data_IF_922336794891
#
_entry.id   IF_922336794891
#
_cell.length_a   1.000
_cell.length_b   1.000
_cell.length_c   1.000
_cell.angle_alpha   90.00
_cell.angle_beta   90.00
_cell.angle_gamma   90.00
#
_symmetry.space_group_name_H-M   'P 1'
#
loop_
_entity.id
_entity.type
_entity.pdbx_description
1 polymer ?
#
# COMPACT_ATOMS: atom_id res chain seq x y z
N UNK A 1 -30.57 18.05 40.33
CA UNK A 1 -30.23 16.73 40.21
C UNK A 1 -30.24 16.56 38.84
N UNK A 2 -29.04 16.95 38.10
CA UNK A 2 -29.07 16.80 36.66
C UNK A 2 -28.89 14.95 36.09
N UNK A 3 -29.52 14.93 35.16
CA UNK A 3 -29.76 13.52 34.18
C UNK A 3 -28.08 13.28 34.11
N UNK A 4 -27.82 12.69 34.27
CA UNK A 4 -25.87 11.79 33.81
C UNK A 4 -25.87 10.81 32.74
N UNK A 5 -27.08 10.59 32.47
CA UNK A 5 -27.51 9.61 31.26
C UNK A 5 -27.27 9.68 29.68
N UNK A 6 -26.78 11.48 29.51
CA UNK A 6 -26.52 11.06 28.02
C UNK A 6 -25.11 10.35 27.27
N UNK A 7 -24.20 10.38 28.44
CA UNK A 7 -22.89 10.33 28.31
C UNK A 7 -22.37 8.66 28.06
N UNK A 8 -23.54 7.87 28.39
CA UNK A 8 -23.05 6.35 27.72
C UNK A 8 -23.20 6.07 26.48
N UNK A 9 -24.03 6.97 25.63
CA UNK A 9 -24.60 6.61 24.90
C UNK A 9 -23.22 6.96 23.45
N UNK A 10 -22.44 7.93 24.08
CA UNK A 10 -21.37 8.19 23.33
C UNK A 10 -19.93 7.61 23.85
N UNK A 11 -20.23 7.20 24.19
CA UNK A 11 -18.98 6.28 24.72
C UNK A 11 -19.11 4.60 24.08
N UNK A 12 -20.24 4.12 23.80
CA UNK A 12 -20.75 2.60 23.33
C UNK A 12 -20.07 3.14 21.50
N UNK A 13 -20.43 4.54 20.82
CA UNK A 13 -20.69 4.91 19.98
C UNK A 13 -18.73 5.05 19.08
N UNK A 14 -18.00 5.66 19.94
CA UNK A 14 -16.87 5.48 19.81
C UNK A 14 -15.23 4.15 20.24
N UNK A 15 -16.63 3.05 20.37
CA UNK A 15 -15.62 1.84 19.90
C UNK A 15 -15.56 1.58 19.44
N UNK A 16 -17.17 1.44 18.02
CA UNK A 16 -17.69 1.04 17.19
C UNK A 16 -16.86 0.89 16.14
N UNK A 17 -16.42 2.10 16.24
CA UNK A 17 -15.16 2.70 15.05
C UNK A 17 -14.11 1.98 14.96
N UNK A 18 -14.50 0.65 14.09
CA UNK A 18 -13.21 -0.54 14.23
C UNK A 18 -11.92 0.29 13.27
N UNK A 19 -10.80 -0.40 13.30
CA UNK A 19 -9.57 0.38 13.08
C UNK A 19 -9.40 -0.16 11.30
N UNK A 20 -9.89 0.99 10.36
CA UNK A 20 -9.42 0.48 9.42
C UNK A 20 -7.83 -0.01 9.28
N UNK A 21 -7.30 -1.07 8.81
CA UNK A 21 -5.98 -1.11 8.22
C UNK A 21 -5.77 -0.70 6.92
N UNK A 22 -4.93 0.24 6.54
CA UNK A 22 -4.42 0.83 5.11
C UNK A 22 -4.21 -0.29 4.57
N UNK A 23 -4.00 -0.34 3.46
CA UNK A 23 -3.28 -1.38 2.66
C UNK A 23 -1.62 -1.11 2.64
N UNK A 24 -0.94 -2.71 2.45
CA UNK A 24 0.62 -2.28 1.90
C UNK A 24 0.93 -1.49 1.11
N UNK A 25 1.18 -0.70 0.42
CA UNK A 25 1.98 0.00 -0.35
C UNK A 25 2.08 -0.84 -1.42
N UNK A 26 1.93 -0.91 -2.68
CA UNK A 26 2.28 -1.94 -3.85
C UNK A 26 3.74 -1.48 -4.12
N UNK A 27 4.55 -2.85 -4.11
CA UNK A 27 6.18 -3.17 -4.93
C UNK A 27 6.09 -3.21 -6.43
N UNK A 28 6.50 -1.66 -7.13
CA UNK A 28 7.01 -2.08 -8.61
C UNK A 28 8.18 -2.56 -8.64
N UNK A 29 8.79 -3.76 -9.26
CA UNK A 29 9.95 -3.69 -9.01
C UNK A 29 10.24 -4.09 -10.88
N UNK A 30 11.79 -3.99 -11.09
CA UNK A 30 12.31 -4.73 -12.46
C UNK A 30 13.54 -5.49 -12.50
N UNK A 31 13.70 -6.09 -13.95
CA UNK A 31 14.95 -6.39 -14.07
C UNK A 31 16.06 -4.93 -14.57
N UNK A 32 17.20 -5.18 -14.28
CA UNK A 32 18.15 -3.97 -14.93
C UNK A 32 18.37 -4.35 -16.37
N UNK A 33 17.80 -4.61 -17.20
CA UNK A 33 17.09 -4.73 -18.40
C UNK A 33 16.66 -2.94 -18.80
N UNK A 34 16.83 -2.63 -20.31
CA UNK A 34 16.28 -1.51 -20.09
C UNK A 34 14.94 -1.73 -20.83
N UNK A 35 14.04 -2.70 -21.53
CA UNK A 35 12.81 -2.81 -21.42
C UNK A 35 11.65 -2.97 -19.65
N UNK A 36 12.46 -3.36 -19.26
CA UNK A 36 12.27 -3.75 -17.54
C UNK A 36 11.80 -2.30 -17.14
N UNK A 37 13.39 -1.79 -17.35
CA UNK A 37 13.15 0.05 -16.65
C UNK A 37 12.13 0.87 -16.81
N UNK A 38 11.99 0.65 -18.47
CA UNK A 38 10.45 1.50 -19.35
C UNK A 38 9.62 1.31 -18.70
N UNK A 39 9.23 -0.51 -18.42
CA UNK A 39 8.20 -0.84 -18.43
C UNK A 39 7.84 -0.87 -17.12
N UNK A 40 8.40 -0.89 -16.11
CA UNK A 40 8.32 -0.56 -14.50
C UNK A 40 8.45 1.04 -14.56
N UNK A 41 8.83 1.76 -15.09
CA UNK A 41 8.12 3.30 -15.01
C UNK A 41 6.47 3.55 -15.68
N UNK A 42 6.07 2.59 -16.51
CA UNK A 42 5.09 2.90 -16.82
C UNK A 42 3.83 2.44 -16.27
N UNK A 43 3.98 1.41 -15.28
CA UNK A 43 3.42 0.70 -14.34
C UNK A 43 3.40 1.79 -12.85
N UNK A 44 4.76 2.49 -12.70
CA UNK A 44 4.66 2.80 -11.98
C UNK A 44 3.55 4.74 -11.75
N UNK A 45 3.77 4.52 -13.14
CA UNK A 45 2.91 6.34 -13.07
C UNK A 45 1.29 6.04 -13.56
N UNK A 46 1.41 4.87 -13.96
CA UNK A 46 -0.01 4.58 -14.06
C UNK A 46 -1.32 3.86 -12.55
N UNK A 47 -0.12 3.23 -11.80
CA UNK A 47 -0.43 3.28 -10.08
C UNK A 47 -1.01 4.32 -9.91
N UNK A 48 0.27 5.27 -9.71
CA UNK A 48 -0.18 6.98 -8.89
C UNK A 48 -1.42 7.20 -9.24
N UNK A 49 -1.07 7.44 -11.06
CA UNK A 49 -2.10 8.09 -11.60
C UNK A 49 -3.33 7.71 -10.97
N UNK A 50 -3.79 5.95 -10.97
CA UNK A 50 -5.02 5.54 -9.82
C UNK A 50 -4.98 5.94 -8.76
N UNK A 51 -3.83 6.72 -8.06
CA UNK A 51 -4.31 7.14 -6.47
C UNK A 51 -3.76 5.45 -5.36
N UNK A 52 -3.23 4.59 -6.23
CA UNK A 52 -2.75 3.05 -5.72
C UNK A 52 -1.44 4.08 -4.77
N UNK A 53 -0.63 3.73 -3.72
CA UNK A 53 0.20 4.20 -2.76
C UNK A 53 1.35 2.76 -3.51
N UNK A 54 2.62 3.32 -4.42
CA UNK A 54 3.23 2.70 -4.83
C UNK A 54 5.22 2.74 -3.71
N UNK A 55 5.94 1.44 -4.14
CA UNK A 55 7.15 1.79 -3.50
C UNK A 55 8.21 1.56 -4.72
N UNK A 56 8.78 2.08 -5.40
CA UNK A 56 9.44 2.12 -6.03
C UNK A 56 11.20 1.58 -6.37
N UNK A 57 11.13 -0.12 -7.01
CA UNK A 57 12.12 -1.02 -6.88
C UNK A 57 12.54 -1.09 -8.18
N UNK A 58 12.48 -0.45 -9.23
CA UNK A 58 12.71 -0.19 -10.42
C UNK A 58 14.35 -0.50 -10.55
N UNK A 59 14.77 -1.29 -11.81
CA UNK A 59 16.03 -1.75 -11.41
C UNK A 59 16.68 -2.63 -10.43
N UNK A 60 16.12 -3.61 -9.95
CA UNK A 60 16.23 -4.32 -8.82
C UNK A 60 17.86 -4.96 -8.65
N UNK A 61 17.78 -5.41 -9.79
CA UNK A 61 18.30 -6.41 -10.14
C UNK A 61 18.40 -7.72 -11.38
N UNK A 62 19.32 -9.03 -11.88
CA UNK A 62 18.79 -9.69 -12.59
C UNK A 62 17.90 -10.88 -12.27
N UNK A 63 17.63 -11.76 -13.39
CA UNK A 63 15.99 -12.63 -13.09
C UNK A 63 16.17 -13.42 -12.18
N UNK A 64 17.44 -13.54 -11.31
CA UNK A 64 17.07 -14.26 -10.19
C UNK A 64 16.75 -13.48 -9.02
N UNK A 65 17.46 -12.53 -9.16
CA UNK A 65 17.45 -11.18 -7.69
C UNK A 65 15.51 -10.93 -7.66
N UNK A 66 14.87 -10.55 -8.74
CA UNK A 66 13.64 -10.45 -9.14
C UNK A 66 12.86 -11.28 -8.73
N UNK A 67 13.18 -12.76 -9.32
CA UNK A 67 12.56 -13.99 -8.97
C UNK A 67 12.10 -14.18 -7.27
N UNK A 68 13.39 -13.52 -6.70
CA UNK A 68 13.78 -14.04 -5.09
C UNK A 68 12.82 -12.69 -4.73
N UNK A 69 12.61 -11.09 -4.96
CA UNK A 69 11.95 -10.55 -4.28
C UNK A 69 10.45 -10.55 -4.91
N UNK A 70 9.88 -11.09 -5.87
CA UNK A 70 8.71 -11.43 -5.96
C UNK A 70 8.27 -12.79 -4.42
N UNK A 71 9.04 -13.74 -4.56
CA UNK A 71 8.83 -14.57 -3.48
C UNK A 71 8.84 -14.52 -2.24
N UNK A 72 8.88 -13.28 -1.88
CA UNK A 72 9.58 -12.71 -0.52
C UNK A 72 8.43 -11.82 0.23
N UNK A 73 7.81 -11.18 -0.66
CA UNK A 73 6.67 -9.81 -0.80
C UNK A 73 7.13 -8.35 -0.83
#
# INVERSE_FOLDING_TARGET
MVRIRGWMGVSALLLSMGIAQAADPVRVGSKIDTEGSLLGNVILQVLEKHGVKTVNKIQLGTTQVVRGAITAG
#
